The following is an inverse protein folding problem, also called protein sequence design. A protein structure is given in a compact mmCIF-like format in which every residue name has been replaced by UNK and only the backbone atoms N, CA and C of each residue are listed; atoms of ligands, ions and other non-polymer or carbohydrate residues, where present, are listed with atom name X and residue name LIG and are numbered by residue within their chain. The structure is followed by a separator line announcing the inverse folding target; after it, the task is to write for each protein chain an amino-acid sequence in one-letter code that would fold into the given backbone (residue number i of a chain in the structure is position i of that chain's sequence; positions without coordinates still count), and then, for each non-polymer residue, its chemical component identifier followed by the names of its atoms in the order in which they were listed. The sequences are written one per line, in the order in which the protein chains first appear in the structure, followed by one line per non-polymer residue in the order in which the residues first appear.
data_IF_554031348679
#
_entry.id   IF_554031348679
#
_cell.length_a   1.000
_cell.length_b   1.000
_cell.length_c   1.000
_cell.angle_alpha   90.00
_cell.angle_beta   90.00
_cell.angle_gamma   90.00
#
_symmetry.space_group_name_H-M   'P 1'
#
loop_
_entity.id
_entity.type
_entity.pdbx_description
1 polymer ?
#
# COMPACT_ATOMS: atom_id res chain seq x y z
N UNK A 1 -18.37 -40.23 -34.79
CA UNK A 1 -17.49 -39.93 -33.97
C UNK A 1 -16.18 -39.76 -34.21
N UNK A 2 -16.05 -39.09 -33.02
CA UNK A 2 -14.75 -37.61 -33.24
C UNK A 2 -14.97 -36.64 -33.02
N UNK A 3 -15.12 -36.66 -31.34
CA UNK A 3 -14.84 -35.42 -30.67
C UNK A 3 -13.72 -34.44 -30.77
N UNK A 4 -13.42 -33.81 -31.02
CA UNK A 4 -12.27 -32.78 -30.81
C UNK A 4 -12.53 -31.53 -30.01
N UNK A 5 -12.62 -31.42 -28.52
CA UNK A 5 -12.76 -30.76 -27.15
C UNK A 5 -11.62 -29.46 -27.70
N UNK A 6 -11.80 -28.41 -28.25
CA UNK A 6 -11.54 -26.94 -27.53
C UNK A 6 -11.86 -26.89 -26.55
N UNK A 7 -11.18 -26.93 -25.64
CA UNK A 7 -11.16 -26.14 -24.25
C UNK A 7 -10.91 -24.34 -24.70
N UNK A 8 -11.81 -24.03 -24.63
CA UNK A 8 -11.64 -22.62 -24.48
C UNK A 8 -11.08 -22.34 -23.21
N UNK A 9 -10.22 -21.66 -22.82
CA UNK A 9 -9.80 -20.98 -21.53
C UNK A 9 -10.68 -20.66 -21.01
N UNK A 10 -11.82 -20.44 -19.65
CA UNK A 10 -12.34 -19.83 -18.88
C UNK A 10 -11.87 -18.48 -18.32
N UNK A 11 -11.97 -17.33 -19.50
CA UNK A 11 -11.45 -15.56 -18.82
C UNK A 11 -12.79 -15.84 -17.83
N UNK A 12 -12.62 -15.97 -16.39
CA UNK A 12 -12.96 -15.36 -15.74
C UNK A 12 -13.01 -13.50 -15.70
N UNK A 13 -14.35 -13.18 -16.60
CA UNK A 13 -14.47 -11.71 -16.52
C UNK A 13 -15.49 -11.91 -15.20
N UNK A 14 -14.67 -11.00 -14.25
CA UNK A 14 -15.62 -10.29 -13.43
C UNK A 14 -16.27 -9.47 -13.32
N UNK A 15 -17.23 -9.20 -14.07
CA UNK A 15 -18.20 -8.46 -14.15
C UNK A 15 -19.08 -7.87 -12.99
N UNK A 16 -17.68 -6.84 -12.54
CA UNK A 16 -19.23 -6.10 -11.26
C UNK A 16 -18.64 -5.25 -10.76
N UNK A 17 -19.44 -3.83 -10.79
CA UNK A 17 -18.41 -2.74 -10.55
C UNK A 17 -17.20 -2.41 -9.89
N UNK A 18 -15.75 -2.38 -10.60
CA UNK A 18 -14.91 -2.55 -9.94
C UNK A 18 -14.66 -1.12 -9.57
N UNK A 19 -14.69 -1.25 -8.03
CA UNK A 19 -14.59 0.18 -7.61
C UNK A 19 -13.07 -0.34 -6.99
N UNK A 20 -11.67 0.53 -7.94
CA UNK A 20 -10.32 -0.07 -8.13
C UNK A 20 -10.17 0.74 -6.38
N UNK A 21 -10.50 -0.09 -5.28
CA UNK A 21 -10.55 0.42 -3.87
C UNK A 21 -9.58 -0.48 -2.90
N UNK A 22 -8.83 0.06 -1.76
CA UNK A 22 -8.84 -1.09 -1.26
C UNK A 22 -7.78 -0.02 -0.01
N UNK A 23 -7.16 -1.12 1.10
CA UNK A 23 -5.98 -1.09 2.06
C UNK A 23 -5.05 -0.66 1.61
N UNK A 24 -4.48 0.47 0.77
CA UNK A 24 -2.85 0.94 0.65
C UNK A 24 -1.78 0.68 1.51
N UNK A 25 -1.21 -0.38 1.51
CA UNK A 25 0.17 -0.19 2.25
C UNK A 25 0.69 0.88 2.18
N UNK A 26 1.02 1.61 2.95
CA UNK A 26 2.21 2.90 3.11
C UNK A 26 3.37 2.15 3.70
N UNK A 27 3.55 1.94 5.33
CA UNK A 27 4.67 1.91 5.74
C UNK A 27 4.61 0.72 6.46
N UNK A 28 5.81 -0.38 6.97
CA UNK A 28 5.63 -1.40 7.19
C UNK A 28 7.20 -1.48 8.05
N UNK A 29 7.09 -1.67 9.61
CA UNK A 29 7.74 -1.89 10.19
C UNK A 29 8.45 -3.50 10.67
N UNK A 30 10.17 -2.96 10.99
CA UNK A 30 11.49 -3.72 10.71
C UNK A 30 10.30 -4.75 12.11
N UNK A 31 11.14 -6.22 11.63
CA UNK A 31 10.87 -7.13 12.44
C UNK A 31 9.36 -7.35 12.91
N UNK A 32 8.41 -6.75 11.81
CA UNK A 32 7.10 -7.21 11.90
C UNK A 32 6.56 -8.34 11.43
N UNK A 33 5.17 -8.84 11.89
CA UNK A 33 4.45 -9.48 10.84
C UNK A 33 4.01 -9.07 9.17
N UNK A 34 4.10 -7.79 9.27
CA UNK A 34 4.12 -7.57 7.95
C UNK A 34 5.14 -7.55 6.69
N UNK A 35 6.53 -7.40 8.00
CA UNK A 35 7.45 -7.50 7.03
C UNK A 35 7.90 -8.95 6.44
N UNK A 36 7.31 -9.89 7.05
CA UNK A 36 8.21 -11.55 6.67
C UNK A 36 6.84 -11.92 5.26
N UNK A 37 5.76 -10.88 5.00
CA UNK A 37 4.85 -11.34 4.00
C UNK A 37 5.32 -10.69 2.58
N UNK A 38 6.20 -10.08 2.31
CA UNK A 38 6.82 -9.62 0.86
C UNK A 38 5.60 -8.48 0.47
N UNK A 39 5.17 -7.49 1.23
CA UNK A 39 4.59 -6.43 0.95
C UNK A 39 5.69 -5.46 0.62
N UNK A 40 5.22 -4.67 -0.08
CA UNK A 40 5.52 -3.96 -1.16
C UNK A 40 5.04 -2.09 -0.95
N UNK A 41 5.44 -1.30 -0.06
CA UNK A 41 5.60 0.08 0.36
C UNK A 41 4.77 0.56 -0.71
N UNK A 42 3.73 1.42 -0.50
CA UNK A 42 2.42 2.12 -1.53
C UNK A 42 2.28 1.48 -2.96
N UNK A 43 2.95 0.45 -3.51
CA UNK A 43 2.42 -0.04 -4.21
C UNK A 43 1.19 -1.36 -4.37
N UNK A 44 1.11 -1.44 -2.74
CA UNK A 44 0.21 -2.69 -2.75
C UNK A 44 -0.98 -2.33 -2.30
N UNK A 45 -2.04 -2.61 -2.60
CA UNK A 45 -3.64 -2.61 -2.14
C UNK A 45 -3.90 -4.00 -1.71
N UNK A 46 -4.33 -3.98 -0.50
CA UNK A 46 -5.26 -5.07 0.44
C UNK A 46 -6.79 -4.95 -0.53
N UNK A 47 -6.97 -6.10 -1.03
CA UNK A 47 -8.23 -5.91 -1.49
C UNK A 47 -9.06 -6.83 -0.71
N UNK A 48 -8.41 -7.78 -0.39
CA UNK A 48 -9.67 -8.57 0.20
C UNK A 48 -9.21 -9.23 1.74
N UNK A 49 -9.93 -9.90 2.50
CA UNK A 49 -9.30 -10.40 3.72
C UNK A 49 -10.09 -11.86 4.26
N UNK A 50 -9.26 -13.16 4.13
CA UNK A 50 -10.20 -14.23 4.13
C UNK A 50 -11.36 -14.75 3.61
N UNK A 51 -11.06 -13.89 2.11
CA UNK A 51 -12.22 -13.89 1.10
C UNK A 51 -13.13 -12.42 1.13
N UNK A 52 -13.27 -12.33 2.02
CA UNK A 52 -14.29 -11.20 2.31
C UNK A 52 -13.52 -9.58 2.04
N UNK A 53 -14.18 -9.13 0.65
CA UNK A 53 -13.55 -7.65 -0.16
C UNK A 53 -13.60 -6.69 0.78
N UNK A 54 -12.62 -5.94 0.67
CA UNK A 54 -12.15 -4.97 1.67
C UNK A 54 -12.55 -3.93 0.97
N UNK A 55 -13.79 -3.43 0.55
CA UNK A 55 -14.40 -2.42 -0.98
C UNK A 55 -14.54 -1.33 0.03
N UNK A 56 -15.18 -0.83 1.40
CA UNK A 56 -15.60 0.11 1.92
C UNK A 56 -14.38 0.36 3.07
N UNK A 57 -14.47 1.79 3.61
CA UNK A 57 -13.83 2.66 4.85
C UNK A 57 -14.49 2.30 6.07
N UNK A 58 -14.69 0.68 6.61
CA UNK A 58 -15.73 0.61 7.99
C UNK A 58 -14.44 -0.23 8.86
N UNK A 59 -14.81 -0.69 9.81
CA UNK A 59 -14.07 -1.66 10.45
C UNK A 59 -14.00 -2.98 9.98
N UNK A 60 -13.95 -3.05 8.94
CA UNK A 60 -14.29 -4.88 8.80
C UNK A 60 -12.73 -5.47 8.65
N UNK A 61 -11.77 -4.50 7.93
CA UNK A 61 -10.52 -5.63 8.30
C UNK A 61 -9.35 -5.33 9.41
N UNK A 62 -10.09 -4.33 10.38
CA UNK A 62 -9.77 -4.13 11.41
C UNK A 62 -10.58 -5.55 12.71
N UNK A 63 -11.37 -5.62 12.35
CA UNK A 63 -11.81 -6.48 12.86
C UNK A 63 -12.05 -7.93 12.44
N UNK A 64 -10.89 -8.58 11.03
CA UNK A 64 -10.62 -9.38 10.89
C UNK A 64 -9.27 -9.48 11.34
N UNK A 65 -8.27 -9.03 11.35
CA UNK A 65 -7.02 -8.78 12.08
C UNK A 65 -7.57 -9.12 13.53
N UNK A 66 -8.22 -8.35 14.28
CA UNK A 66 -8.72 -8.92 16.12
C UNK A 66 -8.94 -10.68 16.01
N UNK A 67 -10.03 -10.78 14.86
CA UNK A 67 -10.18 -12.43 15.06
C UNK A 67 -8.91 -13.22 14.20
N UNK A 68 -8.46 -13.05 14.06
CA UNK A 68 -7.58 -13.89 13.55
C UNK A 68 -6.02 -13.49 14.99
N UNK A 69 -6.32 -13.46 15.54
CA UNK A 69 -4.66 -12.84 16.72
C UNK A 69 -4.11 -14.54 16.89
N UNK A 70 -3.07 -14.32 15.88
CA UNK A 70 -1.96 -15.60 16.24
C UNK A 70 -2.43 -16.85 15.71
N UNK A 71 -3.52 -16.33 14.12
CA UNK A 71 -4.03 -17.46 13.41
C UNK A 71 -3.37 -17.05 11.89
N UNK A 72 -3.14 -18.21 10.92
CA UNK A 72 -3.19 -17.32 9.37
C UNK A 72 -4.73 -16.33 8.76
N UNK A 73 -3.92 -15.29 8.46
CA UNK A 73 -5.11 -14.25 7.51
C UNK A 73 -4.76 -14.38 6.36
N UNK A 74 -5.56 -15.23 5.18
CA UNK A 74 -5.16 -15.13 3.70
C UNK A 74 -5.63 -13.39 3.20
N UNK A 75 -4.96 -12.54 2.48
CA UNK A 75 -4.75 -11.56 1.73
C UNK A 75 -4.78 -11.58 0.59
N UNK A 76 -5.80 -11.36 -0.07
CA UNK A 76 -5.82 -10.71 -1.68
C UNK A 76 -4.48 -9.30 -1.83
N UNK A 77 -3.84 -9.39 -2.55
CA UNK A 77 -2.97 -7.95 -2.61
C UNK A 77 -2.98 -8.03 -3.91
N UNK A 78 -3.35 -6.60 -4.52
CA UNK A 78 -3.21 -5.68 -5.68
C UNK A 78 -1.56 -5.04 -6.02
N UNK A 79 -0.50 -5.33 -6.89
CA UNK A 79 0.21 -4.29 -6.83
C UNK A 79 0.30 -3.16 -7.99
N UNK A 80 0.00 -2.34 -8.17
CA UNK A 80 -0.24 -1.59 -8.69
C UNK A 80 1.10 -1.79 -10.00
N UNK A 81 2.45 -1.15 -9.63
CA UNK A 81 3.15 -1.59 -10.10
C UNK A 81 3.70 -2.83 -11.51
N UNK A 82 3.29 -3.91 -10.95
CA UNK A 82 3.37 -5.02 -11.84
C UNK A 82 1.78 -5.12 -12.22
N UNK A 83 0.87 -4.44 -12.11
CA UNK A 83 -0.52 -4.69 -12.48
C UNK A 83 -1.27 -6.22 -11.72
N UNK A 84 -0.43 -6.90 -11.36
CA UNK A 84 -0.97 -8.24 -10.38
C UNK A 84 -1.39 -8.60 -9.30
N UNK A 85 -2.45 -9.33 -8.95
CA UNK A 85 -3.02 -9.85 -7.95
C UNK A 85 -2.20 -10.74 -7.59
N UNK A 86 -1.53 -10.97 -5.49
CA UNK A 86 -1.45 -12.13 -4.85
C UNK A 86 -1.86 -12.86 -3.78
N UNK A 87 -2.26 -13.50 -3.45
CA UNK A 87 -2.19 -14.06 -1.91
C UNK A 87 -1.16 -13.88 -1.18
N UNK A 88 -0.90 -13.67 0.23
CA UNK A 88 -0.15 -13.65 1.01
C UNK A 88 -0.89 -14.29 2.47
N UNK A 89 -0.16 -14.64 3.10
CA UNK A 89 -0.64 -15.73 4.47
C UNK A 89 0.44 -14.80 5.75
N UNK A 90 -0.59 -14.09 6.09
CA UNK A 90 0.10 -13.23 7.35
C UNK A 90 -0.29 -13.45 8.78
N UNK A 91 0.29 -13.77 9.89
CA UNK A 91 -0.36 -14.12 10.98
C UNK A 91 -0.36 -12.86 11.69
N UNK A 92 -1.36 -12.14 12.51
CA UNK A 92 -1.64 -11.25 13.18
C UNK A 92 -1.36 -11.79 14.87
N UNK A 93 0.12 -11.09 15.34
CA UNK A 93 0.46 -11.32 16.77
C UNK A 93 0.87 -10.04 17.69
N UNK A 94 0.20 -9.90 18.46
CA UNK A 94 0.96 -8.58 19.85
C UNK A 94 2.50 -9.31 20.58
N UNK A 95 2.95 -10.27 19.90
CA UNK A 95 3.78 -11.25 20.59
C UNK A 95 5.57 -10.85 19.35
N UNK A 96 5.73 -9.26 19.80
CA UNK A 96 6.21 -8.59 18.60
C UNK A 96 6.88 -7.31 19.07
N UNK A 97 8.10 -6.71 18.98
CA UNK A 97 8.31 -5.74 19.89
C UNK A 97 8.19 -3.83 19.83
N UNK A 98 6.73 -4.40 18.55
CA UNK A 98 6.27 -2.83 17.95
C UNK A 98 4.76 -2.45 18.05
N UNK A 99 4.19 -2.18 17.29
CA UNK A 99 2.96 -1.43 17.79
C UNK A 99 1.91 -1.74 16.73
N UNK A 100 0.62 -2.83 17.17
CA UNK A 100 -0.37 -2.86 16.86
C UNK A 100 -0.29 -4.36 16.24
N UNK A 101 -0.80 -5.23 15.74
CA UNK A 101 -1.01 -6.74 15.49
C UNK A 101 0.17 -7.12 14.16
N UNK A 102 0.34 -6.18 13.45
CA UNK A 102 0.54 -6.52 12.06
C UNK A 102 1.91 -5.58 12.26
N UNK A 103 2.36 -4.88 12.59
CA UNK A 103 2.90 -3.18 12.13
C UNK A 103 3.13 -3.18 10.94
N UNK A 104 1.85 -2.53 10.13
CA UNK A 104 1.54 -1.85 8.49
C UNK A 104 1.21 -0.82 9.13
N UNK A 105 1.38 0.44 8.32
CA UNK A 105 0.57 1.81 8.01
C UNK A 105 0.03 1.30 6.73
N UNK A 106 -1.65 1.08 6.84
CA UNK A 106 -2.46 1.43 5.86
C UNK A 106 -3.38 2.67 6.19
N UNK A 107 -3.82 2.58 4.56
CA UNK A 107 -5.19 3.63 4.19
C UNK A 107 -5.86 3.52 2.83
N UNK A 108 -7.12 3.67 3.05
CA UNK A 108 -8.00 3.35 2.54
C UNK A 108 -7.99 4.18 1.59
N UNK A 109 -8.10 3.80 -0.13
CA UNK A 109 -7.52 4.79 -1.32
C UNK A 109 -8.00 3.71 -2.57
N UNK A 110 -8.55 4.80 -3.55
CA UNK A 110 -8.54 3.94 -4.58
C UNK A 110 -6.95 3.81 -5.51
N UNK A 111 -6.96 3.02 -6.55
CA UNK A 111 -5.91 2.50 -7.13
C UNK A 111 -6.27 3.37 -8.82
N UNK A 112 -7.32 3.75 -8.67
CA UNK A 112 -7.86 5.30 -10.53
C UNK A 112 -6.60 5.80 -11.07
N UNK A 113 -6.08 5.36 -12.13
CA UNK A 113 -4.77 6.53 -12.77
C UNK A 113 -3.70 6.18 -11.76
N UNK A 114 -2.84 5.38 -10.68
CA UNK A 114 -2.24 6.05 -9.79
C UNK A 114 -0.71 5.52 -10.38
N UNK A 115 -0.91 5.21 -11.93
CA UNK A 115 0.75 5.21 -12.20
C UNK A 115 1.62 6.11 -12.45
N UNK A 116 0.81 7.18 -12.79
CA UNK A 116 1.54 8.60 -13.01
C UNK A 116 2.00 9.40 -11.55
N UNK A 117 2.01 9.19 -10.75
CA UNK A 117 1.36 9.77 -9.43
C UNK A 117 2.85 10.19 -8.37
N UNK A 118 3.90 9.82 -9.15
CA UNK A 118 4.91 9.85 -8.35
C UNK A 118 6.29 10.89 -8.32
N UNK A 119 6.23 11.54 -6.94
CA UNK A 119 7.61 12.85 -7.28
C UNK A 119 8.80 12.56 -7.27
N UNK A 120 9.50 12.71 -8.51
CA UNK A 120 10.79 12.68 -8.21
C UNK A 120 11.18 13.57 -7.90
N UNK A 121 12.26 13.84 -6.73
CA UNK A 121 13.33 14.44 -5.89
C UNK A 121 14.08 15.14 -7.71
N UNK A 122 14.47 15.93 -7.73
CA UNK A 122 15.27 16.49 -8.75
C UNK A 122 16.48 16.84 -8.50
N UNK A 123 16.51 17.55 -7.78
CA UNK A 123 17.97 18.47 -6.87
C UNK A 123 17.60 18.99 -5.54
N UNK A 124 18.48 18.79 -4.99
CA UNK A 124 18.65 18.95 -3.20
C UNK A 124 19.40 20.03 -2.91
N UNK A 125 19.08 21.11 -2.38
CA UNK A 125 19.87 22.19 -1.95
C UNK A 125 20.94 21.40 -0.96
N UNK A 126 22.26 22.32 -1.13
CA UNK A 126 22.99 21.46 0.27
C UNK A 126 22.73 22.40 2.18
N UNK A 127 22.56 22.01 3.06
CA UNK A 127 21.95 22.06 4.48
C UNK A 127 20.29 22.61 4.21
N UNK A 128 19.95 22.55 3.20
CA UNK A 128 18.19 22.47 3.07
C UNK A 128 17.43 21.05 3.53
N UNK A 129 16.35 21.83 3.95
CA UNK A 129 15.36 20.59 4.68
C UNK A 129 15.31 19.11 4.20
N UNK A 130 15.20 19.17 2.87
CA UNK A 130 15.39 18.21 1.84
C UNK A 130 16.74 17.30 1.97
N UNK A 131 18.27 17.86 2.16
CA UNK A 131 19.78 17.56 2.21
C UNK A 131 19.48 16.76 3.94
N UNK A 132 18.77 17.72 4.72
CA UNK A 132 18.95 17.03 6.44
C UNK A 132 18.36 15.81 5.99
N UNK A 133 17.12 15.91 5.62
CA UNK A 133 16.18 14.14 5.57
C UNK A 133 16.91 13.18 4.70
N UNK A 134 18.05 13.73 4.43
CA UNK A 134 18.99 12.86 3.73
C UNK A 134 18.15 12.11 2.07
N UNK A 135 17.41 13.25 1.38
CA UNK A 135 16.72 12.94 0.75
C UNK A 135 17.98 13.03 -1.19
N UNK A 136 17.91 12.04 -1.37
CA UNK A 136 18.50 11.73 -2.69
C UNK A 136 18.55 12.23 -4.22
N UNK A 137 19.07 13.43 -4.94
CA UNK A 137 18.65 13.81 -5.95
C UNK A 137 18.91 12.81 -7.02
N UNK A 138 17.79 12.51 -7.95
CA UNK A 138 17.38 11.52 -9.30
C UNK A 138 17.37 10.08 -8.65
N UNK A 139 17.51 10.03 -7.54
CA UNK A 139 17.25 8.92 -6.94
C UNK A 139 15.51 8.21 -6.34
N UNK A 140 15.40 9.25 -5.25
CA UNK A 140 14.11 9.64 -4.72
C UNK A 140 12.90 10.19 -5.33
N UNK A 141 11.96 9.00 -5.10
CA UNK A 141 10.50 9.21 -5.35
C UNK A 141 9.91 9.76 -3.68
N UNK A 142 9.17 10.59 -3.78
CA UNK A 142 8.47 11.47 -2.74
C UNK A 142 6.34 10.37 -3.20
N UNK A 143 6.02 9.87 -2.19
CA UNK A 143 5.00 8.90 -2.44
C UNK A 143 3.72 9.77 -1.46
N UNK A 144 3.88 10.33 -0.69
CA UNK A 144 2.99 10.66 0.38
C UNK A 144 3.28 10.66 2.23
N UNK A 145 2.41 11.22 3.25
CA UNK A 145 2.51 11.04 4.22
C UNK A 145 1.49 10.08 4.62
N UNK A 146 1.45 9.99 6.34
CA UNK A 146 0.68 8.91 6.57
C UNK A 146 -1.13 9.28 6.72
N UNK A 147 -1.24 10.56 6.32
CA UNK A 147 -2.85 11.24 5.96
C UNK A 147 -2.89 11.60 4.21
N UNK A 148 -1.80 12.10 3.78
CA UNK A 148 -1.82 12.15 2.09
C UNK A 148 -1.41 11.80 0.99
N UNK A 149 -1.35 11.35 -0.10
CA UNK A 149 -0.55 10.96 -0.96
C UNK A 149 -0.50 12.42 -1.68
N UNK A 150 0.53 12.18 -2.41
CA UNK A 150 1.03 13.20 -3.80
C UNK A 150 1.25 12.67 -4.33
N UNK A 151 -0.26 12.92 -5.15
CA UNK A 151 -0.78 12.98 -6.55
C UNK A 151 0.33 13.43 -8.00
N UNK A 152 -0.26 14.82 -7.27
CA UNK A 152 1.34 16.06 -8.01
C UNK A 152 1.55 16.76 -7.30
N UNK A 153 2.71 17.95 -7.78
CA UNK A 153 3.11 18.94 -7.04
C UNK A 153 2.57 19.58 -5.97
N UNK A 154 1.30 19.99 -6.30
CA UNK A 154 0.61 20.46 -5.59
C UNK A 154 0.04 19.93 -3.75
N UNK A 155 -0.29 18.84 -4.06
CA UNK A 155 -0.47 17.81 -2.92
C UNK A 155 0.59 18.26 -1.49
N UNK A 156 2.18 17.93 -2.29
CA UNK A 156 3.60 17.89 -1.91
C UNK A 156 3.46 19.28 -1.48
N UNK A 157 3.15 20.07 -1.95
CA UNK A 157 2.94 22.21 -1.48
C UNK A 157 2.42 22.13 -0.58
N UNK A 158 0.80 21.85 -0.35
CA UNK A 158 0.05 22.14 0.34
C UNK A 158 0.41 21.53 1.99
N UNK A 159 1.12 20.09 1.90
CA UNK A 159 1.31 19.17 3.14
C UNK A 159 2.96 20.04 3.48
N UNK A 160 3.71 20.49 2.85
CA UNK A 160 4.96 21.53 3.15
C UNK A 160 4.43 22.97 4.15
N UNK A 161 3.46 23.47 3.11
CA UNK A 161 2.79 24.57 3.69
C UNK A 161 1.84 24.17 5.16
N UNK A 162 0.77 23.37 5.56
CA UNK A 162 0.49 22.94 6.52
C UNK A 162 1.10 23.17 7.57
N UNK A 163 2.76 21.70 7.20
CA UNK A 163 3.64 21.59 8.56
C UNK A 163 4.66 22.64 8.33
N UNK A 164 4.63 24.14 8.12
CA UNK A 164 5.98 25.22 8.00
C UNK A 164 6.16 25.09 9.05
N UNK A 165 7.84 25.12 9.37
CA UNK A 165 8.68 25.20 10.59
C UNK A 165 8.51 23.76 11.68
N UNK A 166 7.59 22.72 10.64
CA UNK A 166 7.71 21.51 11.27
C UNK A 166 8.39 20.12 11.33
N UNK A 167 8.63 18.90 11.67
CA UNK A 167 8.61 17.88 10.68
C UNK A 167 7.55 17.26 10.57
N UNK A 168 7.61 16.49 9.45
CA UNK A 168 6.90 16.15 9.10
C UNK A 168 7.44 14.68 8.16
N UNK A 169 6.67 13.49 9.02
CA UNK A 169 7.09 12.23 7.84
C UNK A 169 6.60 11.72 6.31
N UNK A 170 7.60 11.59 6.02
CA UNK A 170 7.17 11.14 4.38
C UNK A 170 7.36 9.94 4.01
N UNK A 171 6.79 9.05 3.54
CA UNK A 171 7.06 7.86 2.53
C UNK A 171 8.24 8.35 0.96
N UNK A 172 9.17 7.46 1.15
CA UNK A 172 9.95 7.72 0.16
C UNK A 172 10.40 6.50 -0.71
N UNK A 173 10.44 6.46 -2.04
CA UNK A 173 10.79 4.91 -2.48
C UNK A 173 12.39 5.45 -3.01
N UNK A 174 13.21 4.63 -3.12
CA UNK A 174 14.66 4.66 -4.37
C UNK A 174 14.44 3.50 -5.10
#
# INVERSE_FOLDING_TARGET
MGNDQSTAATQVVDDQGNDHVGFRVLGIQENSPAAVVGFVSFFDFILSANGIRLDTKDSTFMELIARSEDKPLQLSVYNIKSQTTRELSLTPSRNWPGKGMLGVTIRFDSFDGVEDHLLHVLEVAKKSPADVATLEPGADYLLGTPERVFRDPEDLYDEIVEHLDQPFQCYVYK
#
